data_IF_571423721172
#
_entry.id   IF_571423721172
#
_cell.length_a   1.000
_cell.length_b   1.000
_cell.length_c   1.000
_cell.angle_alpha   90.00
_cell.angle_beta   90.00
_cell.angle_gamma   90.00
#
_symmetry.space_group_name_H-M   'P 1'
#
loop_
_entity.id
_entity.type
_entity.pdbx_description
1 polymer ?
#
# COMPACT_ATOMS: atom_id res chain seq x y z
N UNK A 1 -8.98 -14.12 -3.58
CA UNK A 1 -7.93 -13.31 -3.12
C UNK A 1 -7.71 -12.22 -3.91
N UNK A 2 -7.83 -10.71 -4.09
CA UNK A 2 -8.42 -10.69 -5.29
C UNK A 2 -6.96 -9.49 -5.06
N UNK A 3 -5.86 -9.63 -4.71
CA UNK A 3 -4.63 -9.28 -4.76
C UNK A 3 -4.37 -7.85 -3.83
N UNK A 4 -5.05 -7.53 -3.72
CA UNK A 4 -4.97 -5.92 -2.40
C UNK A 4 -5.71 -5.21 -2.25
N UNK A 5 -5.69 -4.59 -1.08
CA UNK A 5 -6.73 -4.14 0.09
C UNK A 5 -5.68 -2.51 0.52
N UNK A 6 -6.91 -1.53 0.63
CA UNK A 6 -6.13 -0.34 1.76
C UNK A 6 -7.38 0.11 2.65
N UNK A 7 -6.63 0.41 3.85
CA UNK A 7 -7.24 1.39 4.88
C UNK A 7 -7.21 2.15 5.25
N UNK A 8 -7.75 3.79 4.77
CA UNK A 8 -7.50 5.28 5.42
C UNK A 8 -8.82 5.92 6.07
N UNK A 9 -8.89 5.61 7.27
CA UNK A 9 -10.08 5.87 8.01
C UNK A 9 -10.41 7.70 7.61
N UNK A 10 -12.01 7.75 6.61
CA UNK A 10 -12.46 8.85 6.77
C UNK A 10 -12.23 9.01 4.99
N UNK A 11 -10.86 8.75 4.83
CA UNK A 11 -10.94 8.65 3.03
C UNK A 11 -10.84 7.99 2.39
N UNK A 12 -11.59 8.75 0.76
CA UNK A 12 -11.60 7.67 -0.11
C UNK A 12 -10.56 7.89 -1.39
N UNK A 13 -10.43 7.09 -1.91
CA UNK A 13 -9.66 6.33 -2.79
C UNK A 13 -9.61 7.03 -4.27
N UNK A 14 -8.81 7.66 -4.69
CA UNK A 14 -9.49 8.21 -5.72
C UNK A 14 -8.93 7.64 -7.05
N UNK A 15 -6.97 6.77 -5.97
CA UNK A 15 -6.65 5.96 -7.24
C UNK A 15 -5.57 4.94 -6.58
N UNK A 16 -5.46 3.71 -7.30
CA UNK A 16 -4.86 2.61 -6.52
C UNK A 16 -4.13 2.14 -7.48
N UNK A 17 -2.61 1.87 -6.92
CA UNK A 17 -1.22 2.01 -8.12
C UNK A 17 -1.26 0.25 -7.99
N UNK A 18 -0.85 -0.01 -8.37
CA UNK A 18 -0.52 -1.75 -8.90
C UNK A 18 1.14 -2.01 -9.67
N UNK A 19 1.52 -2.41 -8.90
CA UNK A 19 3.04 -3.01 -9.26
C UNK A 19 3.59 -4.56 -9.43
N UNK A 20 3.65 -4.81 -10.84
CA UNK A 20 4.01 -6.57 -10.66
C UNK A 20 5.32 -6.57 -9.88
N UNK A 21 5.46 -7.85 -9.52
CA UNK A 21 6.63 -8.44 -8.81
C UNK A 21 7.30 -9.42 -9.78
N UNK A 22 8.63 -9.42 -9.88
CA UNK A 22 9.17 -10.61 -10.80
C UNK A 22 10.11 -10.64 -10.13
N UNK A 23 10.23 -11.45 -9.18
CA UNK A 23 10.29 -12.78 -8.28
C UNK A 23 9.49 -14.04 -7.81
N UNK A 24 9.77 -15.22 -7.99
CA UNK A 24 9.06 -16.10 -8.09
C UNK A 24 9.00 -16.55 -6.50
N UNK A 25 7.96 -15.29 -5.45
CA UNK A 25 7.47 -15.21 -4.43
C UNK A 25 5.89 -15.12 -4.48
N UNK A 26 5.26 -15.87 -3.31
CA UNK A 26 3.76 -15.21 -3.16
C UNK A 26 3.87 -15.01 -1.87
N UNK A 27 2.88 -14.54 -1.13
CA UNK A 27 2.28 -14.30 0.19
C UNK A 27 1.55 -12.80 0.17
N UNK A 28 1.65 -12.15 0.87
CA UNK A 28 1.05 -10.93 1.63
C UNK A 28 2.09 -9.91 2.11
N UNK A 29 1.98 -8.89 1.40
CA UNK A 29 2.75 -7.62 1.94
C UNK A 29 2.03 -6.30 2.73
N UNK A 30 1.95 -6.42 3.91
CA UNK A 30 1.25 -5.42 4.44
C UNK A 30 2.46 -3.85 4.62
N UNK A 31 1.70 -2.88 3.97
CA UNK A 31 2.65 -1.59 4.25
C UNK A 31 2.15 -0.23 4.78
N UNK A 32 2.90 0.26 5.47
CA UNK A 32 1.84 1.17 6.39
C UNK A 32 2.63 2.35 5.97
N UNK A 33 0.86 2.83 5.77
CA UNK A 33 1.60 4.34 4.81
C UNK A 33 1.14 5.53 5.69
N UNK A 34 1.75 7.07 5.20
CA UNK A 34 1.34 8.15 5.73
C UNK A 34 0.14 8.89 4.84
N UNK A 35 -0.60 9.61 4.95
CA UNK A 35 -0.89 10.46 3.62
C UNK A 35 -1.18 11.55 4.22
N UNK A 36 -0.91 12.58 3.26
CA UNK A 36 -1.05 14.31 3.43
C UNK A 36 -2.81 14.76 3.46
N UNK A 37 -2.57 16.05 3.92
CA UNK A 37 -4.41 16.74 3.32
C UNK A 37 -4.49 16.42 1.49
N UNK A 38 -3.11 16.38 1.02
CA UNK A 38 -3.87 16.50 -0.71
C UNK A 38 -3.54 14.73 -1.20
N UNK A 39 -3.95 13.97 0.21
CA UNK A 39 -4.26 12.35 -0.41
C UNK A 39 -2.58 11.96 -0.91
N UNK A 40 -2.29 12.39 -0.92
CA UNK A 40 -0.52 11.87 -1.61
C UNK A 40 0.59 11.13 -0.42
N UNK A 41 0.53 9.95 -0.61
CA UNK A 41 0.99 8.79 0.22
C UNK A 41 2.59 9.52 0.54
N UNK A 42 3.04 9.98 1.71
CA UNK A 42 4.62 10.68 2.07
C UNK A 42 5.26 10.14 2.48
N UNK A 43 5.27 8.80 2.99
CA UNK A 43 5.75 7.44 3.65
C UNK A 43 5.42 6.26 3.67
N UNK A 44 6.29 5.05 3.54
CA UNK A 44 5.42 3.75 3.30
C UNK A 44 6.52 2.94 4.11
N UNK A 45 5.90 2.28 5.00
CA UNK A 45 6.78 0.77 5.52
C UNK A 45 6.08 -0.35 4.98
N UNK A 46 7.23 -0.85 3.77
CA UNK A 46 6.70 -2.11 3.86
C UNK A 46 6.90 -3.51 4.90
N UNK A 47 6.31 -4.67 4.76
CA UNK A 47 6.71 -6.20 5.89
C UNK A 47 6.32 -5.31 7.21
N UNK A 48 5.32 -4.49 7.65
CA UNK A 48 4.77 -4.63 9.03
C UNK A 48 3.15 -5.53 9.27
N UNK A 49 2.97 -5.57 10.59
CA UNK A 49 2.62 -6.46 11.41
C UNK A 49 1.33 -7.07 10.20
N UNK A 50 1.29 -8.37 10.15
CA UNK A 50 0.65 -9.09 8.85
C UNK A 50 1.01 -9.61 7.14
N UNK A 51 2.49 -9.23 7.65
CA UNK A 51 2.74 -9.31 6.10
C UNK A 51 2.75 -10.65 6.21
N UNK A 52 2.67 -11.85 5.24
CA UNK A 52 3.09 -13.45 5.25
C UNK A 52 4.26 -14.10 4.59
N UNK A 53 4.71 -12.74 3.84
CA UNK A 53 5.91 -13.19 3.11
C UNK A 53 6.65 -11.64 3.10
N UNK A 54 7.86 -11.72 3.73
CA UNK A 54 8.47 -10.27 3.71
C UNK A 54 9.71 -10.64 3.13
N UNK A 55 10.04 -11.68 2.16
CA UNK A 55 11.17 -11.36 0.97
C UNK A 55 11.65 -9.87 0.31
N UNK A 56 12.82 -9.65 0.33
CA UNK A 56 12.72 -8.31 -0.54
C UNK A 56 13.00 -8.11 -1.78
N UNK A 57 12.28 -9.16 -2.31
CA UNK A 57 12.22 -8.99 -3.84
C UNK A 57 10.36 -8.58 -3.83
N UNK A 58 9.74 -8.80 -2.90
CA UNK A 58 8.14 -8.63 -2.55
C UNK A 58 7.97 -7.43 -1.66
N UNK A 59 8.82 -7.04 -0.71
CA UNK A 59 8.69 -5.30 0.13
C UNK A 59 8.79 -4.47 -1.12
N UNK A 60 9.75 -4.28 -2.46
CA UNK A 60 10.09 -3.09 -3.04
C UNK A 60 8.88 -3.03 -3.81
N UNK A 61 7.98 -3.86 -4.96
CA UNK A 61 7.11 -3.52 -5.48
C UNK A 61 5.88 -3.24 -4.84
N UNK A 62 5.53 -4.00 -3.37
CA UNK A 62 4.75 -3.64 -1.98
C UNK A 62 5.15 -1.93 -1.91
N UNK A 63 5.66 -1.95 -1.46
CA UNK A 63 5.98 0.36 -1.34
C UNK A 63 5.50 0.73 -2.60
N UNK A 64 5.82 0.28 -3.69
CA UNK A 64 5.91 0.95 -4.93
C UNK A 64 4.45 1.10 -5.70
N UNK A 65 3.85 0.10 -4.75
CA UNK A 65 2.10 0.27 -5.08
C UNK A 65 1.64 1.04 -4.29
N UNK A 66 1.88 1.21 -3.02
CA UNK A 66 1.37 2.02 -1.79
C UNK A 66 1.63 3.31 -2.28
N UNK A 67 2.91 3.62 -2.62
CA UNK A 67 3.10 5.85 -3.14
C UNK A 67 2.04 5.58 -4.49
N UNK A 68 1.62 4.75 -5.54
CA UNK A 68 0.77 5.14 -6.37
C UNK A 68 -0.55 4.91 -5.94
N UNK A 69 -1.00 4.65 -4.82
CA UNK A 69 -2.21 5.18 -4.43
C UNK A 69 -2.57 6.27 -4.02
N UNK A 70 -3.57 7.18 -4.58
CA UNK A 70 -4.10 8.44 -4.39
C UNK A 70 -5.59 8.56 -3.88
N UNK A 71 -5.83 9.48 -2.21
CA UNK A 71 -6.76 9.61 -1.64
C UNK A 71 -7.19 10.67 -2.58
N UNK A 72 -8.90 11.46 -2.36
CA UNK A 72 -8.90 12.73 -2.50
C UNK A 72 -8.16 13.44 -1.43
N UNK A 73 -7.93 14.62 -1.64
CA UNK A 73 -7.83 15.85 -1.04
C UNK A 73 -9.24 15.92 0.25
N UNK A 74 -8.58 16.32 1.39
CA UNK A 74 -9.50 16.68 2.05
C UNK A 74 -8.66 17.99 3.28
N UNK A 75 -9.55 18.85 3.30
CA UNK A 75 -8.73 19.95 3.95
C UNK A 75 -8.44 19.65 5.77
N UNK A 76 -9.62 18.87 5.88
CA UNK A 76 -10.23 18.70 7.62
C UNK A 76 -9.65 17.83 7.65
N UNK A 77 -8.58 17.19 6.87
CA UNK A 77 -7.77 15.81 7.81
C UNK A 77 -6.43 16.13 8.16
N UNK A 78 -6.00 15.53 8.92
CA UNK A 78 -5.01 15.77 9.51
C UNK A 78 -4.00 15.62 8.69
N UNK A 79 -2.48 16.77 8.94
CA UNK A 79 -1.52 16.83 8.15
C UNK A 79 -0.82 15.53 7.78
N UNK A 80 -1.06 14.59 8.64
CA UNK A 80 -0.27 13.10 8.67
C UNK A 80 -1.16 12.49 9.02
N UNK A 81 -2.03 11.45 8.12
CA UNK A 81 -2.50 10.38 8.55
C UNK A 81 -2.13 9.33 7.64
N UNK A 82 -1.88 8.18 9.10
CA UNK A 82 -1.40 7.19 8.63
C UNK A 82 -2.55 5.72 8.60
N UNK A 83 -2.46 4.83 7.41
CA UNK A 83 -3.53 4.23 7.41
C UNK A 83 -2.48 2.51 6.23
N UNK A 84 -3.11 2.11 5.54
CA UNK A 84 -2.31 0.53 5.21
C UNK A 84 -3.00 0.00 4.15
N UNK A 85 -2.03 -0.19 3.35
CA UNK A 85 -2.45 -0.90 2.14
C UNK A 85 -1.42 -2.49 2.22
N UNK A 86 -2.57 -3.26 1.96
CA UNK A 86 -2.37 -5.02 1.82
C UNK A 86 -2.01 -4.95 0.19
N UNK A 87 -1.28 -6.06 -0.31
CA UNK A 87 -0.93 -6.49 -1.45
C UNK A 87 -0.76 -7.91 -1.62
N UNK A 88 -1.47 -8.30 -2.11
CA UNK A 88 -1.13 -9.31 -2.13
C UNK A 88 -0.81 -10.08 -3.28
N UNK A 89 0.31 -10.88 -3.09
CA UNK A 89 1.36 -11.13 -4.88
C UNK A 89 1.52 -12.86 -4.82
N UNK A 90 1.07 -13.40 -5.92
CA UNK A 90 0.59 -14.64 -6.24
C UNK A 90 1.37 -14.66 -7.54
N UNK A 91 1.93 -16.20 -7.40
CA UNK A 91 3.01 -16.26 -8.73
C UNK A 91 1.84 -16.67 -9.74
N UNK A 92 2.47 -16.10 -10.91
CA UNK A 92 2.25 -16.07 -12.33
C UNK A 92 1.58 -14.96 -12.74
N UNK A 93 1.25 -13.79 -11.56
CA UNK A 93 0.53 -12.77 -12.30
C UNK A 93 1.79 -11.97 -11.93
#
# INVERSE_FOLDING_TARGET
>A
GKGSGFGLNGRSLQNQGSVTQECNQEGVVVVRIAVDKNGSVIAAEAGVKGTTNSHPCLLEPAKKTAFMHKWFSDSNAPSKQVGFVVVNFKLGE
#
